data_IF_680421837927
#
_entry.id   IF_680421837927
#
_cell.length_a   1.000
_cell.length_b   1.000
_cell.length_c   1.000
_cell.angle_alpha   90.00
_cell.angle_beta   90.00
_cell.angle_gamma   90.00
#
_symmetry.space_group_name_H-M   'P 1'
#
loop_
_entity.id
_entity.type
_entity.pdbx_description
1 polymer ?
#
# COMPACT_ATOMS: atom_id res chain seq x y z
N UNK A 1 4.33 -5.00 -9.80
CA UNK A 1 3.48 -5.76 -9.19
C UNK A 1 4.39 -5.09 -7.28
N UNK A 2 3.28 -5.01 -6.89
CA UNK A 2 3.36 -5.00 -5.07
C UNK A 2 3.68 -5.41 -4.12
N UNK A 3 4.67 -6.17 -3.04
CA UNK A 3 4.50 -6.93 -2.45
C UNK A 3 4.98 -6.22 -0.96
N UNK A 4 4.33 -7.00 0.23
CA UNK A 4 4.84 -6.52 1.27
C UNK A 4 5.77 -7.36 2.26
N UNK A 5 6.40 -6.26 3.19
CA UNK A 5 7.25 -6.76 4.21
C UNK A 5 6.81 -6.52 5.98
N UNK A 6 5.95 -7.80 6.48
CA UNK A 6 5.38 -7.86 7.47
C UNK A 6 6.22 -8.51 8.06
N UNK A 7 5.34 -9.90 8.22
CA UNK A 7 6.21 -10.62 9.10
C UNK A 7 7.09 -11.92 8.38
N UNK A 8 6.97 -11.81 7.00
CA UNK A 8 7.71 -13.30 6.45
C UNK A 8 8.76 -13.00 5.80
N UNK A 9 8.94 -12.25 4.64
CA UNK A 9 10.15 -11.87 3.86
C UNK A 9 10.59 -10.83 3.74
N UNK A 10 12.01 -10.41 4.10
CA UNK A 10 12.81 -9.51 4.32
C UNK A 10 12.45 -8.45 2.70
N UNK A 11 12.35 -7.02 2.84
CA UNK A 11 11.92 -6.44 1.35
C UNK A 11 12.96 -6.48 0.46
N UNK A 12 14.20 -6.36 0.71
CA UNK A 12 15.24 -6.49 -0.81
C UNK A 12 15.63 -7.81 -0.71
N UNK A 13 15.68 -8.50 -0.25
CA UNK A 13 15.65 -9.67 -0.59
C UNK A 13 14.37 -10.73 -1.43
N UNK A 14 13.39 -10.31 -1.44
CA UNK A 14 12.53 -10.59 -2.00
C UNK A 14 11.89 -9.73 -3.49
N UNK A 15 12.70 -8.32 -3.29
CA UNK A 15 12.41 -7.65 -4.62
C UNK A 15 13.30 -8.55 -5.20
N UNK A 16 14.39 -8.48 -4.98
CA UNK A 16 15.41 -9.04 -5.76
C UNK A 16 15.30 -10.16 -6.66
N UNK A 17 14.79 -11.12 -5.69
CA UNK A 17 14.02 -12.53 -5.99
C UNK A 17 13.24 -12.28 -7.19
N UNK A 18 12.04 -11.45 -6.86
CA UNK A 18 10.62 -11.16 -7.95
C UNK A 18 11.68 -10.47 -9.62
N UNK A 19 12.17 -9.42 -9.45
CA UNK A 19 12.93 -8.61 -9.84
C UNK A 19 13.92 -9.81 -11.21
N UNK A 20 14.30 -10.98 -10.60
CA UNK A 20 15.34 -11.75 -11.40
C UNK A 20 14.46 -12.98 -11.78
N UNK A 21 13.01 -13.10 -11.31
CA UNK A 21 11.89 -14.11 -12.06
C UNK A 21 11.15 -13.35 -12.97
N UNK A 22 11.62 -12.24 -13.51
CA UNK A 22 10.71 -11.56 -14.63
C UNK A 22 11.73 -10.46 -15.21
N UNK A 23 10.51 -10.18 -16.37
CA UNK A 23 12.12 -9.30 -17.65
C UNK A 23 11.25 -7.97 -17.56
N UNK A 24 10.09 -7.65 -17.45
CA UNK A 24 9.27 -6.55 -18.30
C UNK A 24 8.56 -5.64 -16.86
N UNK A 25 8.71 -6.60 -15.93
CA UNK A 25 7.13 -6.04 -14.94
C UNK A 25 8.35 -4.41 -14.13
N UNK A 26 7.70 -3.66 -12.95
CA UNK A 26 7.97 -2.97 -12.38
C UNK A 26 7.86 -4.05 -10.96
N UNK A 27 9.12 -3.91 -10.20
CA UNK A 27 8.24 -4.75 -8.96
C UNK A 27 8.35 -3.60 -7.82
N UNK A 28 7.97 -3.13 -6.69
CA UNK A 28 7.78 -2.57 -5.83
C UNK A 28 7.47 -2.77 -4.29
N UNK A 29 7.94 -2.23 -3.40
CA UNK A 29 7.64 -2.43 -1.74
C UNK A 29 6.67 -1.87 -1.53
N UNK A 30 5.98 -2.69 -0.78
CA UNK A 30 4.16 -2.11 -0.45
C UNK A 30 4.33 -2.33 1.09
N UNK A 31 5.21 -2.29 2.18
CA UNK A 31 6.27 -0.94 2.26
C UNK A 31 7.19 -1.78 2.83
N UNK A 32 8.48 -1.00 2.23
CA UNK A 32 9.50 -1.67 3.25
C UNK A 32 9.97 -0.62 4.47
N UNK A 33 9.77 -1.14 5.23
CA UNK A 33 9.83 -0.92 6.56
C UNK A 33 11.24 -0.11 7.43
N UNK A 34 11.08 1.31 7.24
CA UNK A 34 11.75 2.12 7.87
C UNK A 34 12.58 1.65 9.13
N UNK A 35 12.03 0.82 9.92
CA UNK A 35 12.51 0.33 11.24
C UNK A 35 13.49 -0.77 10.98
N UNK A 36 13.60 -1.58 9.98
CA UNK A 36 13.96 -2.92 9.33
C UNK A 36 15.12 -2.72 9.14
N UNK A 37 15.55 -1.67 8.45
CA UNK A 37 16.74 -0.86 7.72
C UNK A 37 17.16 0.52 8.07
N UNK A 38 18.59 1.03 8.28
CA UNK A 38 18.60 2.11 8.10
C UNK A 38 18.81 2.93 6.58
N UNK A 39 18.71 4.17 6.60
CA UNK A 39 17.93 4.95 5.37
C UNK A 39 19.53 4.62 4.11
N UNK A 40 20.72 4.55 4.71
CA UNK A 40 21.81 4.12 4.14
C UNK A 40 22.07 2.95 3.50
N UNK A 41 21.51 1.77 4.17
CA UNK A 41 21.00 0.36 3.38
C UNK A 41 20.00 0.45 2.86
N UNK A 42 19.16 1.16 2.86
CA UNK A 42 17.70 1.10 2.27
C UNK A 42 18.37 2.15 0.42
N UNK A 43 19.14 2.92 0.74
CA UNK A 43 19.43 3.59 -0.24
C UNK A 43 20.31 2.44 -1.23
N UNK A 44 21.69 1.97 -0.50
CA UNK A 44 22.25 0.68 -1.23
C UNK A 44 21.17 -0.28 -2.02
N UNK A 45 20.05 -0.82 -1.19
CA UNK A 45 19.33 -1.50 -1.65
C UNK A 45 18.67 -1.45 -3.17
N UNK A 46 18.19 0.06 -2.79
CA UNK A 46 17.39 1.04 -4.10
C UNK A 46 18.71 0.65 -5.36
N UNK A 47 20.25 1.26 -5.14
CA UNK A 47 20.45 1.30 -5.97
C UNK A 47 20.20 -0.39 -6.91
N UNK A 48 21.17 -0.98 -6.06
CA UNK A 48 21.78 -2.50 -6.52
C UNK A 48 20.56 -3.05 -7.04
N UNK A 49 19.05 -2.78 -6.86
CA UNK A 49 18.22 -3.25 -7.60
C UNK A 49 17.85 -2.48 -8.46
N UNK A 50 17.81 -1.17 -8.68
CA UNK A 50 17.51 -0.29 -10.03
C UNK A 50 18.98 -1.23 -11.30
N UNK A 51 20.03 -0.84 -10.96
CA UNK A 51 21.40 -1.24 -11.30
C UNK A 51 20.78 -2.98 -12.46
N UNK A 52 20.66 -3.88 -11.28
CA UNK A 52 20.81 -5.29 -11.77
C UNK A 52 19.13 -5.56 -12.42
N UNK A 53 18.38 -4.58 -12.48
CA UNK A 53 16.70 -4.74 -12.87
C UNK A 53 16.46 -3.70 -13.73
N UNK A 54 17.18 -3.15 -14.76
CA UNK A 54 17.05 -1.87 -15.82
C UNK A 54 15.97 -0.79 -15.17
N UNK A 55 16.28 -0.73 -14.12
CA UNK A 55 15.39 0.58 -13.52
C UNK A 55 14.24 -0.14 -12.77
N UNK A 56 13.95 -1.35 -12.89
CA UNK A 56 12.34 -1.57 -12.77
C UNK A 56 11.91 -1.95 -11.20
N UNK A 57 12.81 -1.26 -10.13
CA UNK A 57 12.32 -1.17 -8.56
C UNK A 57 12.05 -0.33 -8.23
N UNK A 58 10.68 0.03 -7.30
CA UNK A 58 10.48 0.98 -7.06
C UNK A 58 10.41 0.77 -5.39
N UNK A 59 10.45 1.93 -4.45
CA UNK A 59 11.49 1.51 -3.34
C UNK A 59 9.59 2.70 -2.34
N UNK A 60 8.52 1.37 -1.94
CA UNK A 60 7.70 2.25 -1.00
C UNK A 60 8.48 2.33 0.78
N UNK A 61 8.47 3.06 0.72
CA UNK A 61 8.48 3.27 2.28
C UNK A 61 7.37 3.39 3.01
N UNK A 62 7.42 3.46 4.70
CA UNK A 62 6.95 2.85 5.52
C UNK A 62 7.01 3.24 7.16
N UNK A 63 6.37 3.55 8.17
CA UNK A 63 6.99 3.54 9.38
C UNK A 63 6.10 2.57 10.62
N UNK A 64 5.56 1.57 9.67
CA UNK A 64 4.36 0.80 10.07
C UNK A 64 4.05 0.91 11.28
N UNK A 65 3.61 -0.24 12.38
CA UNK A 65 2.77 -0.13 13.24
C UNK A 65 3.73 -0.45 14.45
N UNK A 66 2.99 0.70 15.49
CA UNK A 66 3.54 0.10 17.01
C UNK A 66 3.91 -1.56 17.34
N UNK A 67 2.91 -2.48 17.03
CA UNK A 67 3.13 -3.61 17.24
C UNK A 67 4.61 -4.19 16.79
N UNK A 68 4.68 -4.43 15.34
CA UNK A 68 5.45 -4.44 14.87
C UNK A 68 7.15 -4.14 15.07
N UNK A 69 6.56 -2.68 15.52
CA UNK A 69 8.08 -1.37 15.99
C UNK A 69 8.63 -2.09 16.87
N UNK A 70 7.88 -2.09 17.85
CA UNK A 70 8.20 -2.22 19.59
C UNK A 70 8.04 -3.96 19.71
N UNK A 71 7.23 -4.49 19.80
CA UNK A 71 7.35 -5.62 20.12
C UNK A 71 7.95 -6.94 19.33
N UNK A 72 8.18 -6.46 18.08
CA UNK A 72 8.98 -7.67 16.98
C UNK A 72 10.36 -6.98 16.99
N UNK A 73 10.47 -5.66 16.57
CA UNK A 73 11.99 -5.11 16.53
C UNK A 73 12.75 -4.34 17.80
N UNK A 74 12.20 -4.28 18.72
CA UNK A 74 12.35 -3.36 19.80
C UNK A 74 13.00 -1.99 19.41
N UNK A 75 12.50 -1.77 18.73
CA UNK A 75 12.82 -0.03 18.48
C UNK A 75 11.58 0.63 19.02
N UNK A 76 11.47 1.76 19.62
CA UNK A 76 10.75 2.97 20.09
C UNK A 76 9.52 3.77 18.55
N UNK A 77 8.62 3.58 18.57
CA UNK A 77 7.37 3.82 17.72
C UNK A 77 7.03 5.43 17.84
N UNK A 78 8.08 6.43 17.90
CA UNK A 78 7.58 7.82 17.85
C UNK A 78 7.70 8.94 17.00
N UNK A 79 6.95 10.35 17.13
CA UNK A 79 6.92 11.11 16.28
C UNK A 79 7.09 10.60 14.28
N UNK A 80 6.50 9.51 14.11
CA UNK A 80 6.29 9.13 12.97
C UNK A 80 6.57 9.81 11.63
N UNK A 81 5.75 10.87 11.30
CA UNK A 81 6.02 12.16 10.31
C UNK A 81 7.57 12.92 10.62
N UNK A 82 8.09 12.57 12.14
CA UNK A 82 9.50 13.08 11.82
C UNK A 82 10.32 12.53 11.91
N UNK A 83 10.49 11.31 11.77
CA UNK A 83 10.97 10.02 12.04
C UNK A 83 10.85 9.89 10.53
N UNK A 84 10.00 9.30 9.44
CA UNK A 84 10.40 9.24 8.48
C UNK A 84 10.76 10.95 7.37
N UNK A 85 10.66 12.24 8.06
CA UNK A 85 11.54 12.96 7.52
C UNK A 85 13.18 13.25 6.99
N UNK A 86 13.30 12.71 8.66
CA UNK A 86 14.95 12.53 8.61
C UNK A 86 15.04 11.21 8.25
N UNK A 87 14.86 10.39 7.57
CA UNK A 87 15.08 8.94 7.19
C UNK A 87 15.14 9.48 5.92
N UNK A 88 14.03 10.45 5.26
CA UNK A 88 14.59 10.56 3.95
C UNK A 88 15.14 11.54 3.99
N UNK A 89 15.85 12.62 4.37
CA UNK A 89 16.65 13.52 4.24
C UNK A 89 18.33 12.57 4.31
N UNK A 90 18.06 11.57 5.43
CA UNK A 90 19.37 10.89 5.10
C UNK A 90 19.35 9.88 4.05
N UNK A 91 18.62 9.11 3.33
CA UNK A 91 18.28 9.10 2.04
C UNK A 91 19.12 9.36 1.01
N UNK A 92 19.04 10.79 1.16
CA UNK A 92 18.71 11.50 -0.46
C UNK A 92 20.38 12.19 0.15
N UNK A 93 20.66 12.30 1.41
CA UNK A 93 22.34 13.30 1.81
C UNK A 93 23.20 13.01 1.13
N UNK A 94 23.45 12.17 -0.21
CA UNK A 94 24.42 11.71 -0.96
C UNK A 94 24.09 11.35 -2.28
N UNK A 95 22.97 11.85 -2.67
CA UNK A 95 22.56 11.34 -3.66
C UNK A 95 23.44 11.97 -5.02
N UNK A 96 24.08 11.70 -5.90
CA UNK A 96 25.15 11.99 -6.87
C UNK A 96 24.21 12.46 -7.84
N UNK A 97 24.46 13.38 -8.42
CA UNK A 97 23.43 14.48 -9.17
C UNK A 97 21.90 14.66 -9.48
N UNK A 98 21.24 14.81 -8.26
CA UNK A 98 19.42 15.39 -7.84
C UNK A 98 19.05 14.41 -9.11
N UNK A 99 18.69 13.52 -9.38
CA UNK A 99 18.27 12.45 -9.73
C UNK A 99 16.93 12.06 -8.81
N UNK A 100 15.51 12.26 -9.32
CA UNK A 100 14.54 11.84 -8.77
C UNK A 100 14.22 10.25 -8.35
N UNK A 101 14.46 9.84 -7.35
CA UNK A 101 14.42 8.59 -7.34
C UNK A 101 13.22 7.52 -7.39
N UNK A 102 12.66 6.46 -7.72
CA UNK A 102 11.19 5.72 -7.49
C UNK A 102 11.12 5.36 -6.14
N UNK A 103 11.07 6.65 -5.44
CA UNK A 103 10.94 6.38 -3.79
C UNK A 103 9.22 6.61 -3.81
N UNK A 104 8.04 5.68 -3.02
CA UNK A 104 6.74 6.61 -2.29
C UNK A 104 6.86 6.06 -1.18
N UNK A 105 5.96 7.03 -0.24
CA UNK A 105 5.25 6.41 1.08
C UNK A 105 3.94 5.76 0.88
N UNK A 106 3.97 4.94 1.69
CA UNK A 106 2.80 4.92 2.70
C UNK A 106 1.88 5.97 3.34
N UNK A 107 0.94 6.74 2.97
CA UNK A 107 0.73 7.85 3.33
C UNK A 107 -0.95 7.69 3.54
N UNK A 108 -1.57 7.74 4.35
CA UNK A 108 -2.84 8.02 4.83
C UNK A 108 -3.46 9.28 5.46
N UNK A 109 -2.72 9.86 6.40
CA UNK A 109 -3.25 11.31 7.16
C UNK A 109 -2.63 12.23 5.89
N UNK A 110 -3.16 13.40 5.88
CA UNK A 110 -2.75 14.94 5.17
C UNK A 110 -1.35 14.60 5.39
N UNK A 111 -0.91 15.22 6.78
CA UNK A 111 0.66 15.55 6.88
C UNK A 111 1.69 14.65 6.41
N UNK A 112 1.01 13.24 5.81
CA UNK A 112 2.35 12.61 5.38
C UNK A 112 2.09 12.51 4.01
N UNK A 113 0.85 12.49 3.28
CA UNK A 113 0.49 12.76 2.52
C UNK A 113 1.63 14.15 1.35
N UNK A 114 1.24 15.10 2.20
CA UNK A 114 2.18 16.51 1.82
C UNK A 114 3.38 16.24 2.19
N UNK A 115 4.41 15.41 3.64
CA UNK A 115 5.71 14.96 3.19
C UNK A 115 5.45 13.81 2.15
N UNK A 116 5.02 13.67 1.64
CA UNK A 116 5.26 12.66 0.22
C UNK A 116 5.55 13.31 -0.91
N UNK A 117 4.38 14.36 -0.77
CA UNK A 117 4.33 15.62 -2.28
C UNK A 117 5.94 16.04 -1.91
N UNK A 118 6.37 16.44 -0.80
CA UNK A 118 7.66 17.38 -0.92
C UNK A 118 8.72 16.64 -1.36
N UNK A 119 9.41 14.96 -0.63
CA UNK A 119 10.11 15.01 -0.73
C UNK A 119 10.56 13.24 -1.54
N UNK A 120 9.17 12.94 -2.48
CA UNK A 120 9.14 11.59 -3.06
C UNK A 120 8.36 11.76 -4.34
N UNK A 121 8.22 10.24 -5.17
CA UNK A 121 7.27 10.64 -6.59
C UNK A 121 6.18 10.59 -6.34
N UNK A 122 6.30 10.35 -5.02
CA UNK A 122 4.20 10.18 -4.99
C UNK A 122 3.99 9.13 -3.69
N UNK A 123 2.63 8.64 -3.20
CA UNK A 123 2.05 7.73 -2.33
C UNK A 123 1.57 6.56 -2.42
N UNK A 124 1.42 5.95 -1.51
CA UNK A 124 1.22 4.35 -1.78
C UNK A 124 0.09 4.03 -0.72
N UNK A 125 -1.23 4.62 -1.14
CA UNK A 125 -2.33 4.46 0.43
C UNK A 125 -2.53 3.05 0.57
N UNK A 126 -3.04 2.36 1.57
CA UNK A 126 -3.59 0.99 1.70
C UNK A 126 -5.19 0.95 2.62
N UNK A 127 -6.08 0.50 1.98
CA UNK A 127 -7.48 0.31 2.78
C UNK A 127 -7.77 1.52 2.77
N UNK A 128 -8.12 1.89 1.47
CA UNK A 128 -8.68 3.23 1.40
C UNK A 128 -9.66 3.03 0.24
N UNK A 129 -10.75 4.19 0.03
CA UNK A 129 -11.73 4.51 -0.94
C UNK A 129 -11.54 5.34 -1.47
N UNK A 130 -12.19 5.12 -2.97
CA UNK A 130 -11.96 6.68 -4.05
C UNK A 130 -12.28 7.84 -3.67
N UNK A 131 -12.95 8.48 -2.10
CA UNK A 131 -13.16 9.81 -1.53
C UNK A 131 -11.42 9.85 -0.96
N UNK A 132 -10.98 8.89 -0.30
CA UNK A 132 -9.86 9.33 0.48
C UNK A 132 -9.06 9.49 -0.90
N UNK A 133 -9.04 8.69 -2.27
CA UNK A 133 -8.04 8.89 -3.08
C UNK A 133 -8.02 10.30 -3.87
N UNK A 134 -9.50 10.83 -4.08
CA UNK A 134 -9.38 12.51 -4.50
C UNK A 134 -8.96 13.30 -3.33
N UNK A 135 -9.09 13.05 -2.24
CA UNK A 135 -8.10 13.96 -0.83
C UNK A 135 -6.79 13.90 -1.22
N UNK A 136 -6.17 12.47 -1.22
CA UNK A 136 -5.19 12.22 -1.61
C UNK A 136 -4.23 13.02 -2.82
N UNK A 137 -5.14 12.68 -3.64
CA UNK A 137 -4.46 13.56 -4.98
C UNK A 137 -4.62 14.88 -4.92
N UNK A 138 -5.70 15.37 -4.29
CA UNK A 138 -5.66 17.05 -4.15
C UNK A 138 -4.12 17.69 -3.11
N UNK A 139 -4.27 16.75 -2.45
CA UNK A 139 -2.77 17.01 -1.66
C UNK A 139 -1.81 16.87 -2.50
N UNK A 140 -1.14 15.60 -3.09
CA UNK A 140 -0.37 15.56 -3.73
C UNK A 140 0.63 16.41 -5.06
N UNK A 141 -1.03 16.64 -5.59
CA UNK A 141 -0.74 17.59 -6.81
C UNK A 141 -0.63 16.51 -7.58
N UNK A 142 -0.87 17.13 -9.40
CA UNK A 142 -1.17 16.48 -10.49
C UNK A 142 -0.12 15.55 -10.55
N UNK A 143 1.43 15.99 -10.86
CA UNK A 143 2.39 14.96 -11.56
C UNK A 143 3.21 14.11 -10.57
N UNK A 144 2.40 13.99 -8.89
CA UNK A 144 2.81 12.65 -8.43
C UNK A 144 2.00 12.02 -8.54
N UNK A 145 2.83 10.52 -8.44
CA UNK A 145 2.30 9.22 -8.22
C UNK A 145 1.12 9.24 -6.90
N UNK A 146 -0.18 8.66 -7.16
CA UNK A 146 -0.63 7.85 -6.53
C UNK A 146 -0.86 6.75 -6.91
N UNK A 147 -0.44 5.46 -6.24
CA UNK A 147 -0.41 4.09 -6.09
C UNK A 147 -1.80 3.52 -5.24
N UNK A 148 -2.36 3.26 -5.70
CA UNK A 148 -3.63 2.89 -4.74
C UNK A 148 -3.72 1.12 -4.47
N UNK A 149 -4.27 0.88 -3.21
CA UNK A 149 -4.32 -0.40 -3.33
C UNK A 149 -5.74 -0.73 -2.99
N UNK A 150 -6.64 -1.32 -3.97
CA UNK A 150 -7.86 -1.96 -3.43
C UNK A 150 -8.09 -3.40 -3.39
N UNK A 151 -8.59 -3.97 -2.66
CA UNK A 151 -9.19 -5.30 -2.01
C UNK A 151 -10.07 -6.03 -3.21
N UNK A 152 -10.09 -6.83 -3.81
CA UNK A 152 -11.40 -7.57 -4.34
C UNK A 152 -11.22 -8.50 -4.41
N UNK A 153 -12.98 -8.76 -4.37
CA UNK A 153 -13.48 -10.51 -4.25
C UNK A 153 -14.10 -11.01 -5.29
N UNK A 154 -13.95 -12.05 -5.80
CA UNK A 154 -14.69 -12.26 -7.25
C UNK A 154 -15.51 -13.43 -6.58
N UNK A 155 -16.59 -12.64 -6.02
CA UNK A 155 -17.10 -13.66 -4.76
C UNK A 155 -18.96 -12.85 -5.34
N UNK A 156 -19.94 -13.32 -5.86
CA UNK A 156 -21.31 -13.03 -6.06
C UNK A 156 -22.38 -12.91 -4.68
N UNK A 157 -22.25 -14.13 -3.85
CA UNK A 157 -22.70 -14.03 -2.40
C UNK A 157 -22.49 -13.47 -1.70
N UNK A 158 -23.63 -12.43 -1.40
CA UNK A 158 -23.53 -11.18 -0.66
C UNK A 158 -22.86 -11.83 0.89
N UNK A 159 -22.91 -12.93 1.36
CA UNK A 159 -23.03 -13.23 2.36
C UNK A 159 -21.50 -14.06 3.25
N UNK A 160 -20.86 -14.28 2.21
CA UNK A 160 -19.62 -15.12 1.67
C UNK A 160 -18.51 -13.88 1.17
N UNK A 161 -19.26 -13.23 0.36
CA UNK A 161 -17.98 -12.09 0.45
C UNK A 161 -17.71 -10.89 1.35
N UNK A 162 -18.68 -11.18 2.11
CA UNK A 162 -18.51 -9.90 3.46
C UNK A 162 -18.03 -11.29 4.51
N UNK A 163 -18.24 -12.55 4.00
CA UNK A 163 -17.46 -13.11 5.31
C UNK A 163 -16.10 -13.33 5.02
N UNK A 164 -15.63 -13.50 3.73
CA UNK A 164 -14.03 -12.90 3.35
C UNK A 164 -13.31 -11.73 3.58
N UNK A 165 -13.78 -10.48 3.27
CA UNK A 165 -13.31 -9.33 3.41
C UNK A 165 -13.40 -9.10 5.02
N UNK A 166 -14.37 -9.50 5.64
CA UNK A 166 -14.30 -9.30 7.46
C UNK A 166 -13.07 -9.55 7.73
N UNK A 167 -12.81 -10.93 7.57
CA UNK A 167 -11.47 -12.28 7.91
C UNK A 167 -10.43 -11.37 7.02
N UNK A 168 -10.25 -10.80 6.00
CA UNK A 168 -9.45 -9.67 5.55
C UNK A 168 -8.70 -8.51 6.23
N UNK A 169 -10.05 -7.59 6.96
CA UNK A 169 -9.77 -6.59 7.50
C UNK A 169 -9.46 -6.60 9.06
N UNK A 170 -9.41 -8.30 9.51
CA UNK A 170 -9.67 -8.10 11.07
C UNK A 170 -8.58 -7.53 11.78
N UNK A 171 -7.39 -7.25 11.15
CA UNK A 171 -6.31 -7.30 11.73
C UNK A 171 -5.86 -6.12 11.38
N UNK A 172 -6.84 -5.20 10.56
CA UNK A 172 -6.92 -3.71 10.44
C UNK A 172 -7.59 -2.60 11.74
N UNK A 173 -9.04 -3.74 12.16
CA UNK A 173 -9.64 -3.24 12.42
C UNK A 173 -9.47 -2.22 13.91
N UNK A 174 -8.16 -3.13 14.65
CA UNK A 174 -7.30 -2.79 16.03
C UNK A 174 -6.30 -1.64 15.61
N UNK A 175 -5.72 -1.27 14.51
CA UNK A 175 -5.07 0.00 14.30
C UNK A 175 -5.14 1.55 14.56
N UNK A 176 -4.51 2.17 15.36
CA UNK A 176 -5.28 3.58 15.32
C UNK A 176 -5.20 4.44 13.94
N UNK A 177 -4.40 4.16 13.12
CA UNK A 177 -4.10 4.91 12.11
C UNK A 177 -5.25 4.69 10.95
N UNK A 178 -5.56 3.72 10.78
CA UNK A 178 -6.46 2.70 10.21
C UNK A 178 -7.79 3.51 10.47
N UNK A 179 -8.12 3.42 11.59
CA UNK A 179 -9.34 3.67 12.41
C UNK A 179 -9.77 5.26 12.30
N UNK A 180 -8.34 5.83 12.67
CA UNK A 180 -8.42 7.58 12.33
C UNK A 180 -8.74 7.83 10.84
N UNK A 181 -8.36 6.95 9.83
CA UNK A 181 -8.57 7.59 8.61
C UNK A 181 -9.90 7.44 8.49
N UNK A 182 -10.65 5.97 8.65
CA UNK A 182 -11.76 5.95 8.33
C UNK A 182 -13.03 6.72 8.62
N UNK A 183 -12.56 6.91 10.52
CA UNK A 183 -13.35 7.87 10.73
C UNK A 183 -13.44 9.43 10.01
N UNK A 184 -12.07 10.01 9.54
CA UNK A 184 -12.08 10.97 8.70
C UNK A 184 -12.82 10.59 7.22
N UNK A 185 -12.95 9.53 6.74
CA UNK A 185 -14.00 9.36 5.48
C UNK A 185 -15.34 8.82 6.49
N UNK A 186 -16.20 9.38 7.61
CA UNK A 186 -17.10 9.25 8.35
C UNK A 186 -17.52 7.68 8.65
N UNK A 187 -16.93 7.04 8.48
CA UNK A 187 -16.87 5.83 9.50
C UNK A 187 -17.41 6.15 10.77
N UNK A 188 -18.72 5.68 11.54
CA UNK A 188 -18.44 5.57 13.08
C UNK A 188 -17.76 4.46 13.68
N UNK A 189 -17.78 4.51 15.10
CA UNK A 189 -17.65 3.71 15.60
C UNK A 189 -18.19 2.17 15.64
N UNK A 190 -18.99 2.17 15.54
CA UNK A 190 -20.31 1.45 15.21
C UNK A 190 -20.26 0.85 13.97
N UNK A 191 -19.20 1.52 12.54
CA UNK A 191 -19.29 1.01 11.78
C UNK A 191 -17.83 0.33 11.47
N UNK A 192 -17.08 0.45 12.25
CA UNK A 192 -15.73 -0.31 12.75
C UNK A 192 -15.82 -1.36 13.77
N UNK A 193 -16.43 -0.95 14.58
CA UNK A 193 -16.20 -2.48 15.73
C UNK A 193 -17.21 -3.52 15.19
N UNK A 194 -17.19 -4.85 15.82
CA UNK A 194 -17.77 -6.43 15.67
C UNK A 194 -17.44 -6.59 14.30
N UNK A 195 -16.16 -6.37 13.95
CA UNK A 195 -15.94 -6.79 12.46
C UNK A 195 -16.05 -6.10 11.87
N UNK A 196 -17.09 -4.91 11.79
CA UNK A 196 -17.30 -4.26 10.14
C UNK A 196 -18.61 -4.22 10.37
N UNK A 197 -19.44 -3.19 10.22
CA UNK A 197 -20.29 -3.24 9.48
C UNK A 197 -20.59 -3.57 7.77
N UNK A 198 -21.68 -3.63 7.36
CA UNK A 198 -21.93 -4.14 5.85
C UNK A 198 -21.32 -3.31 5.19
N UNK A 199 -21.73 -2.02 5.49
CA UNK A 199 -21.50 -0.46 5.30
C UNK A 199 -20.08 -0.44 4.71
N UNK A 200 -19.37 -0.53 6.03
CA UNK A 200 -17.85 -0.12 6.09
C UNK A 200 -16.97 -1.43 5.10
N UNK A 201 -17.84 -2.82 5.51
CA UNK A 201 -17.09 -3.73 4.55
C UNK A 201 -16.89 -4.14 3.02
N UNK A 202 -18.35 -3.17 2.54
CA UNK A 202 -18.60 -3.18 1.21
C UNK A 202 -17.63 -1.97 0.39
N UNK A 203 -17.24 -1.05 1.55
CA UNK A 203 -16.60 0.38 0.95
C UNK A 203 -15.14 -0.34 0.44
N UNK A 204 -14.86 -1.14 1.68
CA UNK A 204 -13.51 -1.09 1.68
C UNK A 204 -12.53 -2.53 0.70
N UNK A 205 -13.70 -3.65 0.62
CA UNK A 205 -13.54 -4.42 -0.26
C UNK A 205 -15.12 -4.36 -1.44
N UNK A 206 -14.07 -4.42 -2.86
CA UNK A 206 -15.56 -4.17 -3.88
C UNK A 206 -15.20 -5.90 -4.02
N UNK A 207 -16.87 -6.63 -4.05
CA UNK A 207 -17.10 -7.86 -4.31
C UNK A 207 -18.11 -8.08 -5.19
N UNK A 208 -18.29 -9.20 -5.67
CA UNK A 208 -19.26 -9.73 -7.04
C UNK A 208 -18.58 -9.80 -8.42
N UNK A 209 -19.33 -9.64 -9.52
CA UNK A 209 -18.55 -10.06 -10.49
C UNK A 209 -17.71 -8.99 -10.92
N UNK A 210 -16.95 -9.12 -12.48
CA UNK A 210 -16.13 -8.64 -12.96
C UNK A 210 -16.38 -7.09 -13.53
N UNK A 211 -17.48 -6.94 -13.61
CA UNK A 211 -18.04 -5.49 -13.95
C UNK A 211 -18.00 -4.27 -12.84
N UNK A 212 -18.76 -4.99 -11.66
CA UNK A 212 -18.70 -4.38 -10.85
C UNK A 212 -17.73 -4.11 -10.00
N UNK A 213 -16.62 -4.67 -9.87
CA UNK A 213 -14.88 -4.38 -9.51
C UNK A 213 -14.58 -3.60 -10.41
N UNK A 214 -14.67 -4.11 -11.76
CA UNK A 214 -14.43 -2.64 -12.25
C UNK A 214 -14.23 -1.37 -12.75
N UNK A 215 -15.75 -1.09 -12.24
CA UNK A 215 -16.27 0.13 -12.04
C UNK A 215 -15.78 0.98 -10.64
N UNK A 216 -15.37 0.29 -9.51
CA UNK A 216 -14.53 0.39 -8.65
C UNK A 216 -13.53 0.80 -8.79
N UNK A 217 -12.55 -0.10 -9.44
CA UNK A 217 -11.26 0.41 -10.31
C UNK A 217 -11.35 1.80 -10.74
N UNK A 218 -12.19 1.84 -11.46
CA UNK A 218 -12.48 2.77 -12.46
C UNK A 218 -12.67 4.44 -11.66
N UNK A 219 -13.67 4.17 -10.90
CA UNK A 219 -13.90 5.30 -9.71
C UNK A 219 -12.31 5.36 -8.75
N UNK A 220 -11.47 4.60 -8.31
CA UNK A 220 -10.29 5.07 -8.23
C UNK A 220 -9.38 6.07 -9.24
N UNK A 221 -9.81 5.30 -10.92
CA UNK A 221 -8.62 6.28 -11.44
C UNK A 221 -9.02 7.88 -11.78
N UNK A 222 -11.00 7.86 -11.58
CA UNK A 222 -11.68 8.81 -12.20
C UNK A 222 -10.89 10.08 -10.81
N UNK A 223 -11.26 9.29 -9.63
CA UNK A 223 -10.58 10.26 -8.52
C UNK A 223 -9.26 10.43 -8.50
N UNK A 224 -8.16 10.32 -9.66
CA UNK A 224 -6.84 10.78 -9.95
C UNK A 224 -5.70 9.86 -8.97
N UNK A 225 -6.28 8.39 -9.68
CA UNK A 225 -5.01 7.41 -8.86
C UNK A 225 -4.42 7.50 -10.32
N UNK A 226 -3.29 7.10 -10.04
CA UNK A 226 -1.93 7.08 -11.26
C UNK A 226 -1.78 5.14 -11.61
N UNK A 227 -2.32 4.49 -10.53
CA UNK A 227 -2.19 3.12 -10.61
C UNK A 227 -2.79 2.94 -9.89
N UNK A 228 -4.03 1.62 -10.02
CA UNK A 228 -4.68 0.87 -8.93
C UNK A 228 -3.78 -0.32 -9.21
N UNK A 229 -3.32 -1.31 -7.32
CA UNK A 229 -3.19 -2.37 -7.39
C UNK A 229 -4.21 -2.98 -7.11
N UNK A 230 -4.65 -4.40 -7.43
CA UNK A 230 -5.71 -5.14 -6.68
C UNK A 230 -4.55 -6.03 -5.96
N UNK A 231 -5.99 -6.57 -4.78
CA UNK A 231 -5.57 -7.15 -3.91
C UNK A 231 -6.73 -8.51 -3.94
N UNK A 232 -6.01 -9.63 -4.30
CA UNK A 232 -7.30 -10.46 -4.12
C UNK A 232 -7.62 -10.77 -2.82
N UNK A 233 -8.78 -11.47 -2.31
CA UNK A 233 -9.74 -11.40 -1.06
C UNK A 233 -10.14 -12.89 -1.44
N UNK A 234 -9.72 -13.84 -0.99
CA UNK A 234 -10.16 -15.46 -0.74
C UNK A 234 -9.72 -16.03 0.51
N UNK A 235 -10.06 -17.44 0.34
CA UNK A 235 -10.06 -18.49 1.39
C UNK A 235 -8.07 -18.35 1.64
N UNK A 236 -7.38 -18.77 2.32
CA UNK A 236 -6.21 -19.38 2.74
C UNK A 236 -5.56 -20.43 1.48
N UNK A 237 -6.43 -21.10 1.73
CA UNK A 237 -6.26 -22.88 1.01
C UNK A 237 -6.85 -22.70 -0.63
N UNK A 238 -7.50 -21.42 -1.26
CA UNK A 238 -8.03 -21.62 -2.46
C UNK A 238 -7.19 -20.18 -3.57
N UNK A 239 -6.01 -20.42 -3.45
CA UNK A 239 -4.61 -19.84 -4.15
C UNK A 239 -5.50 -19.81 -5.89
N UNK A 240 -6.30 -20.99 -6.23
CA UNK A 240 -7.13 -20.29 -7.47
C UNK A 240 -8.17 -19.73 -7.72
N UNK A 241 -8.32 -18.99 -6.49
CA UNK A 241 -9.48 -18.15 -6.59
C UNK A 241 -8.52 -16.53 -6.87
N UNK A 242 -7.43 -16.68 -6.09
CA UNK A 242 -6.49 -15.75 -6.23
C UNK A 242 -5.83 -15.21 -7.69
N UNK A 243 -5.51 -16.66 -8.57
CA UNK A 243 -5.03 -17.05 -9.70
C UNK A 243 -6.12 -16.01 -10.49
N UNK A 244 -7.67 -16.41 -10.88
CA UNK A 244 -8.48 -15.97 -11.71
C UNK A 244 -8.96 -14.63 -11.28
N UNK A 245 -8.95 -14.34 -9.98
CA UNK A 245 -9.29 -12.93 -10.11
C UNK A 245 -7.74 -11.73 -10.41
N UNK A 246 -6.92 -12.52 -10.45
CA UNK A 246 -5.72 -11.56 -11.11
C UNK A 246 -5.54 -11.90 -12.41
N UNK A 247 -5.97 -13.34 -13.36
CA UNK A 247 -6.10 -13.21 -14.50
C UNK A 247 -7.40 -12.19 -14.90
N UNK A 248 -8.14 -11.83 -14.20
CA UNK A 248 -9.44 -11.22 -15.13
C UNK A 248 -9.58 -9.70 -14.97
N UNK A 249 -8.28 -9.26 -14.17
CA UNK A 249 -8.31 -8.09 -14.25
C UNK A 249 -6.38 -7.83 -14.52
N UNK A 250 -5.91 -8.24 -15.40
CA UNK A 250 -4.29 -8.10 -15.77
C UNK A 250 -4.42 -7.28 -16.92
N UNK A 251 -3.71 -6.16 -17.17
CA UNK A 251 -3.44 -5.28 -17.97
C UNK A 251 -3.12 -6.45 -19.08
N UNK A 252 -4.05 -6.34 -20.41
CA UNK A 252 -3.98 -6.81 -21.77
C UNK A 252 -2.34 -6.20 -22.53
#
# INVERSE_FOLDING_TARGET
>A
LWYSEARGFESMALGSFLLAQTKTICIGSSIANIYARDAYASRQGLHTLSAVSDNRFVLGLGVSHVPLVEQVRGHTYTKPLATMRTYLEKLYSEADGGGTWPVVLAALGPKMLALSAELTRGAIPYNVTPEHTAIAKSILGADKWLAVEQKVCLEESPSEARALARRELERYLGLPNYRQCWHNLGFSEADLDNGGSDRFIDAMVVWGNEDKIQRRLDEHFDAGATHVCIQPVHTPDDLDAAERTLEAFAPG
#
